data_IF_428177345447
#
_entry.id   IF_428177345447
#
_cell.length_a   1.000
_cell.length_b   1.000
_cell.length_c   1.000
_cell.angle_alpha   90.00
_cell.angle_beta   90.00
_cell.angle_gamma   90.00
#
_symmetry.space_group_name_H-M   'P 1'
#
loop_
_entity.id
_entity.type
_entity.pdbx_description
1 polymer ?
#
# COMPACT_ATOMS: atom_id res chain seq x y z
N UNK A 1 -9.58 -4.63 26.32
CA UNK A 1 -8.65 -5.48 26.04
C UNK A 1 -9.44 -6.24 24.94
N UNK A 2 -8.96 -6.92 23.98
CA UNK A 2 -9.36 -7.40 22.88
C UNK A 2 -9.69 -8.95 23.67
N UNK A 3 -10.74 -9.86 23.28
CA UNK A 3 -10.43 -11.20 24.03
C UNK A 3 -10.26 -12.01 22.98
N UNK A 4 -9.26 -13.05 22.56
CA UNK A 4 -9.47 -13.99 21.79
C UNK A 4 -10.45 -14.76 21.61
N UNK A 5 -10.36 -14.83 20.05
CA UNK A 5 -11.46 -15.78 19.28
C UNK A 5 -11.45 -17.03 19.36
N UNK A 6 -10.36 -17.40 19.70
CA UNK A 6 -10.21 -18.97 20.23
C UNK A 6 -10.32 -19.27 21.43
N UNK A 7 -11.13 -20.15 22.03
CA UNK A 7 -10.89 -20.81 23.58
C UNK A 7 -9.16 -21.71 23.83
N UNK A 8 -9.02 -21.70 25.35
CA UNK A 8 -7.38 -22.84 25.36
C UNK A 8 -8.09 -24.26 24.99
N UNK A 9 -8.96 -24.91 25.44
CA UNK A 9 -9.73 -25.83 24.81
C UNK A 9 -9.67 -26.04 23.15
N UNK A 10 -10.15 -24.95 22.45
CA UNK A 10 -9.85 -25.16 21.15
C UNK A 10 -8.35 -25.00 20.73
N UNK A 11 -7.81 -24.27 21.51
CA UNK A 11 -6.18 -24.32 20.83
C UNK A 11 -5.74 -25.94 20.89
N UNK A 12 -5.73 -26.08 22.01
CA UNK A 12 -5.05 -27.74 22.73
C UNK A 12 -6.00 -28.71 21.57
N UNK A 13 -7.35 -28.60 21.63
CA UNK A 13 -7.24 -29.26 20.26
C UNK A 13 -7.15 -29.72 18.87
N UNK A 14 -6.88 -28.31 18.31
CA UNK A 14 -5.96 -27.43 17.36
C UNK A 14 -4.76 -28.21 17.39
N UNK A 15 -4.06 -28.24 18.35
CA UNK A 15 -2.67 -28.76 18.65
C UNK A 15 -2.62 -30.23 18.28
N UNK A 16 -3.80 -30.85 18.73
CA UNK A 16 -3.65 -32.80 18.03
C UNK A 16 -2.97 -32.94 16.75
N UNK A 17 -3.87 -32.05 15.97
CA UNK A 17 -3.81 -32.44 15.14
C UNK A 17 -2.30 -31.57 13.81
N UNK A 18 -2.36 -30.45 14.42
CA UNK A 18 -1.43 -29.05 13.98
C UNK A 18 -0.42 -29.09 14.99
N UNK A 19 0.70 -29.64 14.75
CA UNK A 19 1.56 -29.28 15.67
C UNK A 19 2.33 -27.92 15.87
N UNK A 20 2.82 -27.32 16.98
CA UNK A 20 3.39 -26.30 17.29
C UNK A 20 4.71 -25.60 16.48
N UNK A 21 4.97 -24.73 16.21
CA UNK A 21 4.13 -23.67 16.04
C UNK A 21 3.24 -23.56 15.18
N UNK A 22 2.55 -22.71 15.21
CA UNK A 22 1.19 -22.78 14.20
C UNK A 22 0.30 -21.15 14.18
N UNK A 23 0.25 -20.58 12.85
CA UNK A 23 -0.67 -19.50 13.11
C UNK A 23 -2.49 -19.92 13.00
N UNK A 24 -2.91 -19.33 13.39
CA UNK A 24 -4.72 -19.44 13.48
C UNK A 24 -4.90 -17.86 12.69
N UNK A 25 -6.26 -17.85 11.64
CA UNK A 25 -6.92 -16.79 11.45
C UNK A 25 -8.30 -16.83 11.99
N UNK A 26 -8.56 -15.30 11.92
CA UNK A 26 -9.87 -14.82 12.25
C UNK A 26 -10.61 -14.69 10.99
N UNK A 27 -11.05 -15.44 10.03
CA UNK A 27 -11.63 -15.70 8.89
C UNK A 27 -12.86 -14.16 9.01
N UNK A 28 -13.60 -14.72 9.98
CA UNK A 28 -14.48 -13.86 10.34
C UNK A 28 -14.06 -12.70 10.73
N UNK A 29 -13.43 -12.31 11.79
CA UNK A 29 -12.75 -10.70 12.05
C UNK A 29 -12.24 -10.13 10.70
N UNK A 30 -11.39 -10.98 10.34
CA UNK A 30 -10.55 -10.29 8.49
C UNK A 30 -12.22 -9.59 7.68
N UNK A 31 -13.26 -10.55 7.35
CA UNK A 31 -14.29 -10.05 6.83
C UNK A 31 -14.80 -9.12 7.01
N UNK A 32 -15.00 -8.42 8.78
CA UNK A 32 -15.78 -7.77 8.91
C UNK A 32 -15.05 -6.45 9.07
N UNK A 33 -13.92 -6.38 9.46
CA UNK A 33 -13.01 -5.57 9.30
C UNK A 33 -12.74 -4.91 7.80
N UNK A 34 -12.95 -5.60 6.98
CA UNK A 34 -12.81 -5.45 5.53
C UNK A 34 -13.89 -4.60 5.23
N UNK A 35 -15.34 -5.01 5.51
CA UNK A 35 -16.79 -4.65 5.30
C UNK A 35 -16.75 -3.16 5.94
N UNK A 36 -16.39 -3.05 7.34
CA UNK A 36 -16.19 -2.08 8.16
C UNK A 36 -15.32 -0.80 7.69
N UNK A 37 -14.57 -1.07 6.79
CA UNK A 37 -13.46 -0.21 5.60
C UNK A 37 -14.45 0.37 4.44
N UNK A 38 -14.85 -0.59 3.94
CA UNK A 38 -15.69 0.16 2.78
C UNK A 38 -16.59 0.98 3.36
N UNK A 39 -17.59 0.34 4.18
CA UNK A 39 -18.90 0.79 5.12
C UNK A 39 -18.25 2.61 5.07
N UNK A 40 -17.08 2.39 5.98
CA UNK A 40 -16.54 3.89 6.43
C UNK A 40 -16.48 5.06 4.79
N UNK A 41 -16.19 4.32 3.97
CA UNK A 41 -15.24 4.94 2.73
C UNK A 41 -16.31 4.98 1.66
N UNK A 42 -18.16 4.44 2.18
CA UNK A 42 -18.95 4.88 1.44
C UNK A 42 -19.54 5.77 0.75
N UNK A 43 -19.48 7.21 1.05
CA UNK A 43 -19.35 8.24 0.48
C UNK A 43 -18.62 8.14 -0.56
N UNK A 44 -17.45 8.00 -0.87
CA UNK A 44 -16.67 8.03 -2.13
C UNK A 44 -16.73 6.60 -2.72
N UNK A 45 -17.47 6.67 -4.33
CA UNK A 45 -17.99 5.51 -4.81
C UNK A 45 -16.61 5.24 -5.23
N UNK A 46 -15.57 5.67 -5.42
CA UNK A 46 -14.10 5.19 -6.01
C UNK A 46 -13.52 4.80 -5.36
N UNK A 47 -13.34 4.66 -3.83
CA UNK A 47 -12.97 3.79 -2.75
C UNK A 47 -12.66 2.70 -3.38
N UNK A 48 -11.17 2.29 -2.98
CA UNK A 48 -10.71 1.22 -3.35
C UNK A 48 -9.86 0.71 -2.04
N UNK A 49 -9.94 -0.50 -1.71
CA UNK A 49 -8.86 -0.85 -1.16
C UNK A 49 -7.71 -1.32 -1.19
N UNK A 50 -6.49 -1.42 -0.94
CA UNK A 50 -5.41 -2.63 -1.80
C UNK A 50 -4.98 -3.26 -0.98
N UNK A 51 -4.63 -4.72 -0.39
CA UNK A 51 -4.00 -5.39 1.17
C UNK A 51 -2.40 -5.38 0.63
N UNK A 52 -1.69 -5.09 1.38
CA UNK A 52 0.06 -5.08 1.16
C UNK A 52 0.01 -6.49 1.42
N UNK A 53 -0.01 -7.04 0.03
CA UNK A 53 1.00 -8.26 0.20
C UNK A 53 1.87 -9.12 0.94
N UNK A 54 2.96 -7.88 0.88
CA UNK A 54 3.70 -8.41 2.44
C UNK A 54 3.49 -8.61 3.48
N UNK A 55 2.48 -8.25 4.22
CA UNK A 55 2.13 -7.75 5.59
C UNK A 55 1.25 -9.68 5.77
N UNK A 56 1.54 -10.41 5.02
CA UNK A 56 0.78 -11.66 5.00
C UNK A 56 0.31 -12.50 3.47
N UNK A 57 1.35 -13.15 3.31
CA UNK A 57 1.33 -13.37 1.98
C UNK A 57 0.68 -15.18 1.84
N UNK A 58 -0.26 -14.79 2.37
CA UNK A 58 -0.72 -16.15 2.33
C UNK A 58 -2.31 -16.20 1.31
N UNK A 59 -2.33 -16.74 0.20
CA UNK A 59 -3.19 -17.29 -0.57
C UNK A 59 -4.64 -17.06 -0.17
N UNK A 60 -4.61 -18.00 0.89
CA UNK A 60 -6.10 -18.22 1.30
C UNK A 60 -6.75 -16.60 1.91
N UNK A 61 -6.01 -16.13 3.05
CA UNK A 61 -6.27 -14.73 2.81
C UNK A 61 -6.61 -14.12 2.37
N UNK A 62 -5.54 -14.02 1.17
CA UNK A 62 -5.43 -12.71 0.12
C UNK A 62 -7.17 -13.24 -0.74
N UNK A 63 -7.15 -14.51 -0.90
CA UNK A 63 -8.71 -14.88 -1.05
C UNK A 63 -10.14 -14.65 -0.62
N UNK A 64 -9.68 -14.16 0.84
CA UNK A 64 -10.50 -14.02 1.91
C UNK A 64 -10.88 -12.11 1.26
N UNK A 65 -10.08 -11.88 1.33
CA UNK A 65 -10.11 -9.78 0.93
C UNK A 65 -10.42 -9.87 0.01
N UNK A 66 -10.18 -11.05 -1.44
CA UNK A 66 -10.32 -10.10 -2.93
C UNK A 66 -12.12 -10.51 -3.33
N UNK A 67 -12.59 -11.25 -1.95
CA UNK A 67 -13.95 -12.01 -1.97
C UNK A 67 -14.90 -10.55 -1.29
N UNK A 68 -14.14 -9.53 -0.09
CA UNK A 68 -14.45 -8.93 -0.04
C UNK A 68 -14.33 -7.63 -0.75
N UNK A 69 -13.49 -7.85 -1.78
CA UNK A 69 -13.37 -6.23 -3.17
C UNK A 69 -12.22 -5.62 -2.47
N UNK A 70 -10.78 -6.43 -1.90
CA UNK A 70 -9.70 -5.34 -2.00
C UNK A 70 -9.10 -6.21 -3.21
N UNK A 71 -8.37 -4.98 -3.52
CA UNK A 71 -7.10 -5.25 -4.46
C UNK A 71 -5.85 -5.93 -3.64
N UNK A 72 -4.88 -5.75 -4.47
CA UNK A 72 -3.60 -5.96 -3.93
C UNK A 72 -2.21 -5.29 -3.89
N UNK A 73 -1.36 -4.64 -3.37
CA UNK A 73 -0.10 -3.93 -3.47
C UNK A 73 0.69 -4.68 -3.33
N UNK A 74 1.34 -4.54 -4.19
CA UNK A 74 2.88 -5.83 -4.64
C UNK A 74 3.86 -4.97 -4.51
N UNK A 75 5.16 -5.26 -3.66
CA UNK A 75 6.21 -4.48 -3.72
C UNK A 75 6.95 -5.65 -3.98
N UNK A 76 7.45 -6.69 -4.99
CA UNK A 76 8.14 -7.49 -5.39
C UNK A 76 7.22 -8.43 -6.80
N UNK A 77 8.31 -8.85 -7.33
CA UNK A 77 7.79 -10.15 -8.15
C UNK A 77 7.33 -11.59 -7.66
N UNK A 78 7.45 -11.93 -6.38
CA UNK A 78 6.63 -12.84 -5.54
C UNK A 78 5.39 -12.44 -5.22
N UNK A 79 5.22 -11.50 -4.84
CA UNK A 79 3.85 -10.74 -4.01
C UNK A 79 3.00 -10.38 -6.02
N UNK A 80 3.49 -10.13 -6.63
CA UNK A 80 2.80 -10.37 -8.40
C UNK A 80 2.62 -11.52 -8.52
N UNK A 81 3.52 -12.56 -8.37
CA UNK A 81 2.90 -13.69 -8.91
C UNK A 81 1.57 -14.42 -8.00
N UNK A 82 2.01 -13.90 -6.76
CA UNK A 82 0.95 -15.02 -5.88
C UNK A 82 -0.15 -13.92 -6.05
N UNK A 83 -0.65 -12.43 -6.45
CA UNK A 83 -2.05 -11.90 -6.47
C UNK A 83 -2.73 -12.52 -7.91
N UNK A 84 -1.28 -12.99 -8.84
CA UNK A 84 -1.95 -13.80 -9.83
C UNK A 84 -2.40 -15.34 -9.66
N UNK A 85 -1.93 -15.51 -8.80
CA UNK A 85 -2.20 -17.29 -8.72
C UNK A 85 -3.77 -17.28 -7.90
N UNK A 86 -4.13 -16.14 -7.08
CA UNK A 86 -5.40 -15.77 -6.68
C UNK A 86 -6.13 -14.91 -7.39
N UNK A 87 -6.23 -15.02 -9.20
CA UNK A 87 -6.65 -14.62 -9.61
C UNK A 87 -6.81 -13.22 -10.03
N UNK A 88 -6.15 -12.44 -9.39
CA UNK A 88 -6.14 -11.08 -9.90
C UNK A 88 -5.67 -10.41 -10.97
N UNK A 89 -6.45 -9.17 -11.85
CA UNK A 89 -5.83 -9.28 -12.82
C UNK A 89 -5.98 -7.33 -12.89
N UNK A 90 -5.00 -6.72 -13.81
CA UNK A 90 -5.33 -5.87 -14.11
C UNK A 90 -4.80 -4.58 -12.92
N UNK A 91 -6.03 -3.75 -12.75
CA UNK A 91 -6.04 -2.82 -11.94
C UNK A 91 -6.63 -3.24 -10.24
N UNK A 92 -6.83 -4.86 -10.18
CA UNK A 92 -6.75 -4.87 -9.17
C UNK A 92 -5.59 -5.48 -8.49
N UNK A 93 -4.41 -5.17 -9.11
CA UNK A 93 -3.17 -5.04 -8.87
C UNK A 93 -2.61 -4.20 -8.73
N UNK A 94 -1.64 -3.11 -7.79
CA UNK A 94 -0.81 -1.95 -7.64
C UNK A 94 0.34 -2.64 -7.29
N UNK A 95 1.01 -1.92 -7.73
CA UNK A 95 2.73 -2.58 -8.00
C UNK A 95 3.62 -0.81 -7.23
N UNK A 96 4.25 -1.38 -6.06
CA UNK A 96 4.99 0.14 -5.53
C UNK A 96 5.98 -0.71 -4.94
N UNK A 97 6.86 -0.62 -5.57
CA UNK A 97 8.32 -1.13 -5.61
C UNK A 97 9.22 -0.32 -5.18
N UNK A 98 10.28 0.19 -4.06
CA UNK A 98 11.35 1.26 -4.51
C UNK A 98 12.78 0.58 -4.98
N UNK A 99 13.08 -0.30 -4.79
CA UNK A 99 14.68 -0.68 -5.46
C UNK A 99 14.00 -1.86 -6.37
N UNK A 100 13.26 -1.23 -7.39
CA UNK A 100 12.68 -2.36 -9.15
C UNK A 100 13.29 -3.06 -9.60
N UNK A 101 13.47 -4.05 -9.78
CA UNK A 101 14.58 -4.99 -10.54
C UNK A 101 13.46 -5.06 -11.96
N UNK A 102 14.13 -4.77 -13.09
CA UNK A 102 13.85 -4.98 -14.44
C UNK A 102 12.55 -6.16 -14.60
N UNK A 103 12.89 -7.02 -14.42
CA UNK A 103 11.89 -8.30 -14.17
C UNK A 103 10.30 -7.92 -13.25
N UNK A 104 10.41 -7.54 -12.50
CA UNK A 104 9.38 -6.66 -11.54
C UNK A 104 8.45 -6.05 -12.43
N UNK A 105 9.32 -4.80 -13.11
CA UNK A 105 8.36 -4.08 -14.33
C UNK A 105 7.85 -4.61 -15.32
N UNK A 106 8.66 -5.44 -15.87
CA UNK A 106 8.07 -6.38 -17.31
C UNK A 106 7.24 -7.23 -16.54
N UNK A 107 6.90 -8.05 -15.35
CA UNK A 107 5.77 -8.53 -14.88
C UNK A 107 4.54 -8.01 -14.37
N UNK A 108 4.89 -6.60 -13.88
CA UNK A 108 4.06 -5.82 -13.74
C UNK A 108 3.36 -5.42 -14.84
N UNK A 109 3.74 -4.85 -15.64
CA UNK A 109 3.40 -4.38 -17.03
C UNK A 109 2.49 -5.29 -17.62
N UNK A 110 3.47 -6.44 -17.91
CA UNK A 110 2.55 -7.85 -18.35
C UNK A 110 0.81 -8.09 -17.86
N UNK A 111 1.04 -8.12 -16.37
CA UNK A 111 0.17 -8.11 -15.93
C UNK A 111 -1.07 -7.14 -15.98
N UNK A 112 -0.91 -5.86 -16.43
CA UNK A 112 -1.29 -4.75 -16.26
C UNK A 112 -1.72 -4.42 -14.80
N UNK A 113 -0.48 -4.18 -14.00
CA UNK A 113 -0.97 -4.11 -12.80
C UNK A 113 -1.08 -2.59 -12.86
N UNK A 114 -1.26 -1.70 -12.33
CA UNK A 114 -1.58 -0.06 -11.69
C UNK A 114 0.05 0.12 -11.15
N UNK A 115 0.99 0.21 -11.96
CA UNK A 115 2.67 0.40 -11.48
C UNK A 115 2.03 2.02 -10.74
N UNK A 116 2.96 2.28 -9.35
CA UNK A 116 3.24 3.08 -8.90
C UNK A 116 4.94 3.54 -8.71
N UNK A 117 5.41 4.48 -9.68
CA UNK A 117 7.34 4.68 -9.56
C UNK A 117 7.71 5.35 -8.39
N UNK A 118 8.85 4.60 -7.73
CA UNK A 118 9.06 5.65 -6.35
C UNK A 118 10.32 6.55 -6.58
N UNK A 119 10.98 6.33 -7.80
CA UNK A 119 11.87 7.10 -8.19
C UNK A 119 11.77 7.96 -9.34
N UNK A 120 11.96 9.16 -9.76
CA UNK A 120 12.38 9.89 -11.49
C UNK A 120 12.90 9.19 -12.13
N UNK A 121 14.03 8.76 -11.83
CA UNK A 121 14.63 7.63 -12.53
C UNK A 121 14.15 6.65 -13.22
N UNK A 122 12.99 5.55 -12.53
CA UNK A 122 12.44 4.84 -12.94
C UNK A 122 11.32 4.96 -14.26
N UNK A 123 11.27 6.43 -14.38
CA UNK A 123 10.72 6.88 -15.85
C UNK A 123 11.31 6.42 -16.99
N UNK A 124 12.57 6.34 -17.40
CA UNK A 124 13.22 6.42 -18.30
C UNK A 124 13.96 4.81 -18.40
N UNK A 125 13.52 4.53 -17.11
CA UNK A 125 13.92 2.38 -16.72
C UNK A 125 12.51 1.65 -17.65
N UNK A 126 11.46 2.13 -16.73
CA UNK A 126 10.33 1.85 -17.40
C UNK A 126 9.85 1.83 -18.78
N UNK A 127 9.89 2.74 -19.53
CA UNK A 127 9.91 3.34 -20.67
C UNK A 127 11.13 2.34 -21.90
N UNK A 128 12.04 2.13 -21.80
CA UNK A 128 12.77 0.83 -22.20
C UNK A 128 12.61 -0.42 -22.00
N UNK A 129 12.20 -0.45 -21.08
CA UNK A 129 12.06 -1.77 -20.94
C UNK A 129 10.71 -2.51 -21.42
N UNK A 130 9.25 -1.60 -21.19
CA UNK A 130 8.13 -2.03 -21.73
C UNK A 130 7.15 -1.06 -22.51
N UNK A 131 7.62 0.39 -22.22
CA UNK A 131 6.79 1.26 -22.74
C UNK A 131 6.01 2.17 -21.44
N UNK A 132 6.03 3.36 -21.47
CA UNK A 132 4.56 3.95 -20.18
C UNK A 132 3.32 3.44 -20.74
N UNK A 133 2.84 2.56 -19.60
CA UNK A 133 1.37 2.07 -19.25
C UNK A 133 0.44 3.26 -19.71
N UNK A 134 -1.02 3.46 -20.22
CA UNK A 134 -1.87 4.19 -20.43
C UNK A 134 -2.00 4.57 -18.79
N UNK A 135 -2.16 4.04 -17.74
CA UNK A 135 -2.37 4.24 -16.31
C UNK A 135 -1.13 4.12 -14.94
N UNK A 136 -0.66 5.49 -14.92
CA UNK A 136 0.42 5.31 -14.02
C UNK A 136 0.52 6.35 -12.74
N UNK A 137 1.01 5.51 -11.74
CA UNK A 137 0.93 6.63 -10.14
C UNK A 137 2.38 6.74 -10.47
N UNK A 138 2.73 8.29 -9.49
CA UNK A 138 4.21 8.14 -9.10
C UNK A 138 4.06 8.51 -7.44
N UNK A 139 4.91 8.33 -6.69
CA UNK A 139 5.10 8.14 -5.42
C UNK A 139 5.77 9.77 -4.63
N UNK A 140 4.73 10.35 -4.23
CA UNK A 140 5.58 11.71 -3.50
C UNK A 140 6.12 11.55 -2.03
N UNK A 141 6.65 12.49 -2.27
CA UNK A 141 7.99 12.68 -0.93
C UNK A 141 7.77 14.48 -0.77
N UNK A 142 6.72 15.15 0.11
CA UNK A 142 6.58 16.12 0.85
C UNK A 142 7.79 16.87 1.31
N UNK A 143 8.86 16.34 1.75
CA UNK A 143 10.00 16.51 2.37
C UNK A 143 9.90 16.94 3.97
N UNK A 144 10.06 18.11 4.11
CA UNK A 144 9.70 18.81 5.48
C UNK A 144 8.47 19.53 5.47
N UNK A 145 7.48 19.59 4.52
CA UNK A 145 6.25 19.93 5.07
C UNK A 145 5.54 19.06 5.93
N UNK A 146 5.62 17.91 5.84
CA UNK A 146 4.77 16.80 6.25
C UNK A 146 5.64 17.22 8.11
N UNK A 147 4.77 17.39 9.01
CA UNK A 147 4.85 17.07 10.81
C UNK A 147 4.08 17.25 10.87
N UNK A 148 4.15 15.82 12.21
CA UNK A 148 3.28 14.77 12.67
C UNK A 148 4.05 15.41 14.28
N UNK A 149 2.93 15.88 15.03
CA UNK A 149 3.10 16.28 16.89
C UNK A 149 2.66 15.04 17.42
N UNK A 150 3.98 14.63 18.13
CA UNK A 150 3.87 13.45 18.94
C UNK A 150 3.77 11.54 18.86
N UNK A 151 3.86 11.47 17.81
CA UNK A 151 3.64 10.05 17.27
C UNK A 151 5.37 9.51 17.47
N UNK A 152 5.92 8.01 18.01
CA UNK A 152 7.36 8.28 17.83
C UNK A 152 7.35 7.59 15.63
N UNK A 153 8.03 8.27 15.27
CA UNK A 153 7.89 7.79 13.73
C UNK A 153 9.05 6.47 14.13
N UNK A 154 8.38 5.60 13.43
CA UNK A 154 9.06 4.67 12.97
C UNK A 154 10.01 4.45 11.77
N UNK A 155 9.76 5.70 10.59
CA UNK A 155 10.66 6.08 9.83
C UNK A 155 11.02 7.73 9.94
N UNK A 156 12.16 8.01 9.16
CA UNK A 156 12.64 8.88 9.30
C UNK A 156 12.23 9.61 9.02
N UNK A 157 12.61 11.59 9.17
CA UNK A 157 11.70 12.30 8.98
C UNK A 157 11.81 12.43 7.47
N UNK A 158 10.38 12.58 6.97
CA UNK A 158 10.19 12.81 5.49
C UNK A 158 11.12 13.49 4.30
N UNK A 159 12.19 14.33 5.06
CA UNK A 159 13.08 15.32 4.76
C UNK A 159 14.37 14.40 4.14
N UNK A 160 14.81 13.23 5.31
CA UNK A 160 15.56 12.73 4.86
C UNK A 160 15.17 11.65 4.55
N UNK A 161 14.13 10.91 4.08
CA UNK A 161 13.48 9.75 3.27
C UNK A 161 13.90 9.63 1.87
N UNK A 162 14.64 8.51 1.60
CA UNK A 162 15.45 8.42 -0.13
C UNK A 162 13.63 8.04 -1.27
N UNK A 163 13.22 7.51 -0.47
CA UNK A 163 11.81 7.62 -1.10
C UNK A 163 10.83 8.45 -1.66
N UNK A 164 10.52 8.44 -3.13
CA UNK A 164 9.47 9.01 -3.75
C UNK A 164 9.85 10.18 -4.45
N UNK A 165 9.67 11.09 -5.10
CA UNK A 165 9.75 12.17 -6.21
C UNK A 165 9.58 12.98 -5.27
N UNK A 166 10.58 13.98 -5.61
CA UNK A 166 10.56 15.32 -4.71
C UNK A 166 9.55 15.98 -5.44
N UNK A 167 9.15 17.32 -4.89
CA UNK A 167 8.17 18.34 -5.37
C UNK A 167 8.51 19.00 -6.68
N UNK A 168 9.20 18.96 -7.42
CA UNK A 168 9.82 19.87 -8.75
C UNK A 168 9.65 18.66 -9.52
N UNK A 169 10.26 17.11 -9.17
CA UNK A 169 10.76 15.67 -9.91
C UNK A 169 9.14 15.47 -10.47
N UNK A 170 8.35 15.56 -9.31
CA UNK A 170 7.03 15.49 -8.86
C UNK A 170 6.46 15.78 -10.36
N UNK A 171 6.35 17.16 -10.27
CA UNK A 171 5.51 18.22 -11.42
C UNK A 171 6.03 17.73 -12.64
N UNK A 172 7.70 17.54 -12.94
CA UNK A 172 8.40 17.59 -14.15
C UNK A 172 7.98 16.00 -14.95
N UNK A 173 8.00 14.58 -13.54
CA UNK A 173 7.88 13.66 -13.73
C UNK A 173 6.12 13.81 -15.00
N UNK A 174 5.12 13.76 -14.12
CA UNK A 174 3.58 14.01 -15.07
C UNK A 174 3.93 14.52 -16.65
N UNK A 175 4.29 15.89 -16.74
CA UNK A 175 4.89 16.51 -17.85
C UNK A 175 5.60 14.99 -19.02
N UNK A 176 6.68 14.61 -17.96
CA UNK A 176 7.18 13.56 -19.29
C UNK A 176 6.15 12.46 -19.21
N UNK A 177 5.83 12.07 -18.03
CA UNK A 177 4.55 11.13 -18.52
C UNK A 177 3.76 11.01 -19.43
N UNK A 178 3.24 11.89 -19.43
CA UNK A 178 1.97 12.76 -20.33
C UNK A 178 2.59 12.03 -21.87
N UNK A 179 4.00 13.76 -22.28
CA UNK A 179 4.45 13.22 -23.62
C UNK A 179 4.87 11.86 -24.12
N UNK A 180 5.16 11.03 -23.17
CA UNK A 180 5.03 9.66 -23.49
C UNK A 180 4.07 8.52 -23.50
N UNK A 181 2.68 9.48 -23.53
CA UNK A 181 1.45 8.87 -24.00
C UNK A 181 0.91 8.12 -22.54
N UNK A 182 0.96 8.73 -21.36
CA UNK A 182 0.02 7.93 -20.59
C UNK A 182 -1.06 9.00 -20.50
N UNK A 183 -2.48 8.40 -19.67
CA UNK A 183 -3.86 9.33 -20.47
C UNK A 183 -4.29 9.40 -18.97
N UNK A 184 -4.07 8.60 -17.94
CA UNK A 184 -4.59 8.43 -16.66
C UNK A 184 -3.30 8.64 -15.38
N UNK A 185 -3.63 8.84 -14.47
CA UNK A 185 -2.90 9.76 -13.43
C UNK A 185 -3.25 8.90 -12.21
N UNK A 186 -2.18 8.78 -11.11
CA UNK A 186 -2.91 8.93 -9.47
C UNK A 186 -1.60 9.30 -8.85
N UNK A 187 -1.62 9.91 -7.91
CA UNK A 187 -0.13 9.72 -7.34
C UNK A 187 -0.53 9.11 -5.85
N UNK A 188 0.48 8.62 -5.07
CA UNK A 188 0.83 8.00 -4.03
C UNK A 188 1.68 8.64 -2.91
N UNK A 189 1.22 8.40 -1.47
CA UNK A 189 2.29 8.95 -0.19
C UNK A 189 2.24 7.77 0.51
N UNK A 190 3.67 7.65 0.77
CA UNK A 190 3.77 6.53 2.58
C UNK A 190 4.69 7.48 3.10
N UNK A 191 4.43 8.12 4.54
CA UNK A 191 5.42 8.47 5.05
C UNK A 191 5.16 7.96 6.08
N UNK A 192 4.43 7.19 6.82
CA UNK A 192 4.74 6.45 8.32
C UNK A 192 3.90 5.31 8.34
N UNK A 193 4.87 4.65 9.38
CA UNK A 193 4.20 3.14 9.81
C UNK A 193 3.45 3.23 11.19
N UNK A 194 2.86 2.45 11.27
CA UNK A 194 2.71 2.47 12.75
C UNK A 194 1.93 3.34 13.05
N UNK A 195 0.95 4.33 13.10
CA UNK A 195 0.18 5.48 13.25
C UNK A 195 -0.64 4.95 14.17
N UNK A 196 -0.49 5.43 15.54
CA UNK A 196 -1.84 5.16 16.64
C UNK A 196 -2.91 6.11 16.68
N UNK A 197 -2.39 7.56 16.00
CA UNK A 197 -3.73 8.12 15.76
C UNK A 197 -4.22 8.13 14.45
N UNK A 198 -5.27 8.87 14.03
CA UNK A 198 -5.84 9.34 12.93
C UNK A 198 -5.44 10.72 11.94
N UNK A 199 -4.99 11.67 13.20
CA UNK A 199 -4.42 12.81 12.75
C UNK A 199 -3.13 12.61 11.76
N UNK A 200 -2.50 11.37 11.22
CA UNK A 200 -1.62 11.25 10.25
C UNK A 200 -2.64 11.42 8.78
N UNK A 201 -3.40 11.23 8.70
CA UNK A 201 -4.14 10.68 7.50
C UNK A 201 -5.00 12.00 6.59
N UNK A 202 -5.30 12.79 7.59
CA UNK A 202 -6.17 14.54 7.38
C UNK A 202 -4.59 15.56 6.83
N UNK A 203 -3.92 15.09 7.54
CA UNK A 203 -2.69 16.14 7.51
C UNK A 203 -1.93 15.56 5.76
N UNK A 204 -1.38 14.15 5.70
CA UNK A 204 -1.20 13.74 4.47
C UNK A 204 -2.34 14.23 3.49
N UNK A 205 -3.64 13.62 3.78
CA UNK A 205 -4.83 14.01 2.45
C UNK A 205 -4.42 15.55 2.11
N UNK A 206 -4.88 16.40 3.06
CA UNK A 206 -4.59 17.95 2.58
C UNK A 206 -3.42 18.08 2.01
N UNK A 207 -2.11 17.53 1.98
CA UNK A 207 -0.76 18.30 1.35
C UNK A 207 -1.57 17.50 0.03
N UNK A 208 -1.23 16.02 -0.29
CA UNK A 208 -1.49 15.26 -1.58
C UNK A 208 -2.92 16.05 -2.15
N UNK A 209 -3.88 16.64 -1.78
CA UNK A 209 -4.98 17.31 -2.38
C UNK A 209 -4.34 18.59 -3.13
N UNK A 210 -3.96 19.76 -2.56
CA UNK A 210 -3.11 21.23 -2.77
C UNK A 210 -1.97 20.95 -4.09
N UNK A 211 -1.29 19.69 -3.54
CA UNK A 211 -0.45 18.65 -4.79
C UNK A 211 -1.18 18.55 -6.19
N UNK A 212 -2.02 17.80 -5.70
CA UNK A 212 -2.94 17.72 -7.24
C UNK A 212 -3.92 18.81 -7.93
N UNK A 213 -3.49 19.52 -7.49
CA UNK A 213 -4.46 21.16 -7.87
C UNK A 213 -3.11 21.68 -8.77
N UNK A 214 -2.05 22.01 -7.83
CA UNK A 214 -1.09 22.31 -8.45
C UNK A 214 -0.34 21.39 -9.51
N UNK A 215 -0.55 20.49 -9.67
CA UNK A 215 0.17 19.51 -10.86
C UNK A 215 -1.04 19.67 -11.80
N UNK A 216 -2.10 20.03 -11.61
CA UNK A 216 -3.61 20.14 -13.08
C UNK A 216 -2.76 21.38 -13.43
N UNK A 217 -2.43 22.37 -12.48
CA UNK A 217 -2.10 23.89 -13.25
C UNK A 217 -0.98 23.81 -13.49
N UNK A 218 -0.05 23.04 -13.08
CA UNK A 218 1.36 23.56 -14.42
C UNK A 218 1.33 22.31 -15.14
N UNK A 219 0.84 21.60 -15.40
CA UNK A 219 0.92 20.42 -15.95
C UNK A 219 -0.13 19.81 -17.26
N UNK A 220 -1.43 20.54 -16.60
CA UNK A 220 -2.88 19.97 -17.15
C UNK A 220 -3.23 18.41 -17.19
N UNK A 221 -2.64 18.20 -16.27
CA UNK A 221 -2.59 16.78 -15.55
C UNK A 221 -3.39 16.48 -14.73
N UNK A 222 -4.64 15.66 -15.07
CA UNK A 222 -5.83 15.71 -13.76
C UNK A 222 -5.20 14.25 -13.43
N UNK A 223 -5.56 14.06 -11.77
CA UNK A 223 -4.99 12.70 -10.99
C UNK A 223 -6.97 12.49 -10.76
N UNK A 224 -6.34 10.85 -11.15
CA UNK A 224 -8.11 10.01 -11.35
C UNK A 224 -7.82 9.00 -9.98
N UNK A 225 -6.84 9.35 -9.18
CA UNK A 225 -6.55 8.76 -8.29
C UNK A 225 -5.81 9.23 -6.84
N UNK A 226 -6.03 9.61 -5.51
CA UNK A 226 -4.96 9.37 -4.49
C UNK A 226 -4.81 8.48 -3.58
N UNK A 227 -3.89 7.76 -3.40
CA UNK A 227 -3.40 6.68 -2.83
C UNK A 227 -2.70 7.38 -1.45
N UNK A 228 -3.47 7.48 -0.13
CA UNK A 228 -3.15 7.88 1.25
C UNK A 228 -2.35 6.53 1.92
N UNK A 229 -1.94 4.95 1.03
CA UNK A 229 -1.18 4.60 1.88
C UNK A 229 -1.64 3.81 2.62
N UNK A 230 -1.18 3.15 4.09
CA UNK A 230 -1.54 2.46 4.75
C UNK A 230 -0.42 2.69 6.06
N UNK A 231 -0.07 2.02 7.04
CA UNK A 231 0.67 2.31 8.05
C UNK A 231 -0.52 2.32 9.21
N UNK A 232 -1.71 2.04 9.26
CA UNK A 232 -2.53 2.00 10.79
C UNK A 232 -1.85 1.19 11.31
N UNK A 233 -1.52 1.62 12.78
CA UNK A 233 -1.02 1.21 13.73
C UNK A 233 -2.34 0.39 14.64
N UNK A 234 -1.68 -0.48 15.27
CA UNK A 234 -1.95 -1.07 16.43
C UNK A 234 -1.69 -0.65 17.72
N UNK A 235 -1.72 -0.22 19.24
CA UNK A 235 -1.23 -0.13 20.10
C UNK A 235 -0.58 -1.67 21.05
N UNK A 236 0.47 -1.26 21.09
CA UNK A 236 0.85 -2.75 21.26
C UNK A 236 0.72 -3.02 22.96
N UNK A 237 0.30 -3.91 23.68
CA UNK A 237 0.39 -3.71 25.10
C UNK A 237 1.66 -4.29 25.26
N UNK A 238 1.99 -3.93 26.94
CA UNK A 238 2.98 -4.07 27.35
C UNK A 238 4.00 -5.43 27.59
N UNK A 239 2.63 -6.29 27.75
CA UNK A 239 2.74 -7.66 27.60
C UNK A 239 3.19 -8.45 26.27
N UNK A 240 3.05 -7.86 25.01
CA UNK A 240 3.39 -7.59 23.52
C UNK A 240 4.89 -7.55 23.20
N UNK A 241 4.98 -6.00 23.87
CA UNK A 241 6.43 -5.74 24.61
C UNK A 241 7.52 -6.46 25.31
N UNK A 242 7.32 -7.63 25.93
CA UNK A 242 8.02 -8.33 26.74
C UNK A 242 7.93 -9.79 26.38
N UNK A 243 7.54 -9.91 25.00
CA UNK A 243 7.50 -11.56 24.71
C UNK A 243 8.04 -11.44 23.58
N UNK A 244 8.81 -12.81 23.06
CA UNK A 244 9.88 -13.11 22.23
C UNK A 244 8.72 -13.32 20.65
N UNK A 245 7.92 -13.33 20.94
CA UNK A 245 6.44 -13.52 19.45
C UNK A 245 6.18 -12.29 19.34
N UNK A 246 7.07 -11.39 19.68
CA UNK A 246 6.50 -9.74 19.16
C UNK A 246 7.39 -9.57 17.24
N UNK A 247 8.40 -10.59 16.91
CA UNK A 247 9.26 -10.67 16.19
C UNK A 247 8.31 -11.53 15.02
N UNK A 248 7.13 -12.58 15.57
CA UNK A 248 6.85 -13.65 14.76
C UNK A 248 4.91 -12.98 14.95
N UNK A 249 4.87 -11.64 14.84
CA UNK A 249 3.72 -10.61 14.45
C UNK A 249 3.21 -9.75 13.79
N UNK A 250 4.80 -9.67 12.81
CA UNK A 250 5.47 -8.79 11.61
C UNK A 250 4.42 -9.33 10.01
#
# INVERSE_FOLDING_TARGET
MKKPFVTKEQIEEIAKTYPTPFHIYDEKGIRETARALFKAFSWNKGFKEYFAVKATPNPFIMNILRSEGCGFDCSSYTELLLSGQVGAEGHEIMFSSNATPDDDFRLAYKMGALINLDDFTHIDVLDKLTGIPEFISCRYNPGGEFKTDGSPNVMDTPKDAKYGFTHDQLIEGYRILKEKGAKKFGMHAFLASNTLTNDYYPTLAGILFRTAVEIKEKTGVELSFINLSGGVGIPLSLIHISEPTRLLSI
#
